data_IF_959318563641
#
_entry.id   IF_959318563641
#
_cell.length_a   1.000
_cell.length_b   1.000
_cell.length_c   1.000
_cell.angle_alpha   90.00
_cell.angle_beta   90.00
_cell.angle_gamma   90.00
#
_symmetry.space_group_name_H-M   'P 1'
#
loop_
_entity.id
_entity.type
_entity.pdbx_description
1 polymer ?
#
# COMPACT_ATOMS: atom_id res chain seq x y z
N UNK A 1 41.76 8.41 -27.99
CA UNK A 1 40.46 9.55 -28.48
C UNK A 1 38.89 9.17 -28.08
N UNK A 2 38.54 9.21 -26.97
CA UNK A 2 37.30 9.40 -27.01
C UNK A 2 37.04 10.66 -25.66
N UNK A 3 36.60 12.22 -26.56
CA UNK A 3 35.78 12.65 -25.49
C UNK A 3 34.92 13.47 -26.63
N UNK A 4 33.72 13.35 -27.00
CA UNK A 4 32.91 14.24 -27.36
C UNK A 4 31.34 13.74 -27.45
N UNK A 5 31.26 12.30 -26.64
CA UNK A 5 30.03 11.67 -27.07
C UNK A 5 29.58 11.87 -25.52
N UNK A 6 29.83 12.27 -24.31
CA UNK A 6 29.55 11.85 -23.10
C UNK A 6 28.65 13.62 -23.05
N UNK A 7 29.47 14.40 -22.99
CA UNK A 7 28.82 15.57 -22.60
C UNK A 7 27.36 16.52 -23.75
N UNK A 8 27.19 15.94 -24.86
CA UNK A 8 25.99 16.16 -25.45
C UNK A 8 24.57 15.02 -24.80
N UNK A 9 24.85 14.13 -24.06
CA UNK A 9 23.68 13.32 -23.20
C UNK A 9 23.35 14.27 -22.12
N UNK A 10 24.27 15.08 -21.32
CA UNK A 10 23.62 15.82 -20.04
C UNK A 10 23.51 17.20 -20.66
N UNK A 11 23.56 17.50 -21.53
CA UNK A 11 22.95 18.91 -22.25
C UNK A 11 21.52 18.82 -22.51
N UNK A 12 21.28 17.32 -22.76
CA UNK A 12 19.83 16.78 -24.03
C UNK A 12 18.51 17.26 -22.18
N UNK A 13 19.36 16.38 -21.11
CA UNK A 13 17.88 16.60 -20.09
C UNK A 13 18.22 17.94 -19.14
N UNK A 14 18.82 18.55 -19.46
CA UNK A 14 19.06 19.72 -18.60
C UNK A 14 18.48 20.98 -20.25
N UNK A 15 18.16 20.64 -21.12
CA UNK A 15 17.64 21.23 -21.88
C UNK A 15 16.34 20.80 -22.53
N UNK A 16 15.60 19.35 -22.25
CA UNK A 16 14.39 18.95 -22.29
C UNK A 16 14.00 18.33 -20.86
N UNK A 17 13.69 19.06 -19.27
CA UNK A 17 13.09 18.43 -18.79
C UNK A 17 11.87 17.67 -18.97
N UNK A 18 11.79 16.11 -18.78
CA UNK A 18 10.83 15.16 -19.05
C UNK A 18 9.26 16.03 -19.23
N UNK A 19 8.56 15.96 -20.15
CA UNK A 19 7.41 16.53 -20.43
C UNK A 19 6.90 16.76 -19.24
N UNK A 20 6.46 17.47 -18.22
CA UNK A 20 5.72 18.21 -16.86
C UNK A 20 4.11 17.92 -17.41
N UNK A 21 3.95 16.83 -17.12
CA UNK A 21 2.36 16.53 -17.23
C UNK A 21 2.00 18.10 -15.99
N UNK A 22 1.67 18.86 -16.56
CA UNK A 22 0.90 19.59 -15.26
C UNK A 22 -0.63 19.15 -15.41
N UNK A 23 -0.72 19.27 -14.18
CA UNK A 23 -2.28 18.92 -13.65
C UNK A 23 -3.02 19.80 -13.68
N UNK A 24 -3.89 19.62 -14.46
CA UNK A 24 -5.21 20.71 -14.79
C UNK A 24 -6.37 20.55 -13.72
N UNK A 25 -6.89 21.49 -12.97
CA UNK A 25 -7.99 21.17 -12.27
C UNK A 25 -9.31 20.74 -13.36
N UNK A 26 -9.95 20.16 -13.05
CA UNK A 26 -11.39 19.65 -13.71
C UNK A 26 -12.28 20.28 -13.35
N UNK A 27 -12.86 21.90 -14.26
CA UNK A 27 -13.82 22.98 -14.36
C UNK A 27 -15.45 21.96 -13.38
N UNK A 28 -15.08 20.79 -13.42
CA UNK A 28 -16.72 19.79 -13.31
C UNK A 28 -16.77 19.55 -11.52
N UNK A 29 -15.43 19.65 -11.36
CA UNK A 29 -14.88 18.58 -9.85
C UNK A 29 -15.91 19.69 -8.74
N UNK A 30 -16.29 19.08 -8.37
CA UNK A 30 -16.78 19.93 -7.01
C UNK A 30 -15.92 20.73 -5.58
N UNK A 31 -16.20 21.62 -5.39
CA UNK A 31 -15.04 22.04 -4.31
C UNK A 31 -15.11 21.37 -2.93
N UNK A 32 -13.72 20.85 -2.65
CA UNK A 32 -13.68 19.64 -1.70
C UNK A 32 -14.85 20.28 -0.69
N UNK A 33 -15.26 18.91 -0.08
CA UNK A 33 -16.55 19.57 1.31
C UNK A 33 -15.34 20.18 2.63
N UNK A 34 -15.97 20.88 3.08
CA UNK A 34 -15.79 20.96 4.24
C UNK A 34 -15.22 19.71 5.22
N UNK A 35 -14.44 19.21 6.22
CA UNK A 35 -14.72 18.26 6.48
C UNK A 35 -15.69 18.12 7.37
N UNK A 36 -16.14 16.81 7.09
CA UNK A 36 -17.94 16.53 8.18
C UNK A 36 -17.10 16.21 9.29
N UNK A 37 -17.77 17.20 10.51
CA UNK A 37 -17.28 17.05 11.48
C UNK A 37 -18.52 15.72 12.54
N UNK A 38 -18.51 15.09 11.79
CA UNK A 38 -19.36 13.39 11.99
C UNK A 38 -18.30 12.35 12.34
N UNK A 39 -17.58 12.34 13.42
CA UNK A 39 -16.75 11.64 14.16
C UNK A 39 -17.46 9.61 13.77
N UNK A 40 -18.51 9.65 12.63
CA UNK A 40 -19.21 8.32 12.93
C UNK A 40 -18.03 7.51 11.88
N UNK A 41 -16.77 6.72 12.94
CA UNK A 41 -16.39 5.87 12.09
C UNK A 41 -17.24 4.46 11.98
N UNK A 42 -17.36 4.42 10.60
CA UNK A 42 -18.45 2.98 9.95
C UNK A 42 -17.54 2.14 10.69
N UNK A 43 -16.35 1.75 10.66
CA UNK A 43 -16.06 0.34 11.26
C UNK A 43 -15.16 0.88 12.83
N UNK A 44 -16.10 0.36 13.60
CA UNK A 44 -15.75 1.19 15.19
C UNK A 44 -14.68 -0.33 15.33
N UNK A 45 -13.79 0.76 16.91
CA UNK A 45 -13.07 -0.05 17.34
C UNK A 45 -13.47 -1.72 17.54
N UNK A 46 -13.04 -2.41 16.67
CA UNK A 46 -12.92 -4.06 17.05
C UNK A 46 -12.27 -4.64 18.27
N UNK A 47 -11.52 -3.77 18.68
CA UNK A 47 -11.25 -4.35 20.29
C UNK A 47 -12.33 -4.87 21.46
N UNK A 48 -13.43 -4.83 21.23
CA UNK A 48 -14.67 -5.58 22.06
C UNK A 48 -14.55 -7.22 21.36
N UNK A 49 -13.87 -7.60 20.07
CA UNK A 49 -13.96 -8.69 19.71
C UNK A 49 -12.53 -9.60 19.51
N UNK A 50 -11.78 -8.54 20.44
CA UNK A 50 -10.07 -9.54 20.76
C UNK A 50 -10.75 -10.86 21.56
N UNK A 51 -10.25 -11.83 21.21
CA UNK A 51 -10.23 -13.32 21.85
C UNK A 51 -11.34 -13.73 21.88
N UNK A 52 -12.31 -13.52 21.10
CA UNK A 52 -13.66 -13.82 20.79
C UNK A 52 -13.59 -15.30 19.84
N UNK A 53 -13.98 -16.20 20.75
CA UNK A 53 -14.03 -17.41 20.51
C UNK A 53 -14.71 -18.16 19.47
N UNK A 54 -14.39 -19.40 18.13
CA UNK A 54 -15.35 -19.51 17.30
C UNK A 54 -16.33 -20.60 18.62
N UNK A 55 -17.93 -20.65 17.81
CA UNK A 55 -18.79 -21.32 18.16
C UNK A 55 -19.57 -20.05 19.33
N UNK A 56 -18.86 -18.73 19.57
CA UNK A 56 -19.51 -17.53 20.53
C UNK A 56 -20.51 -16.85 19.49
N UNK A 57 -21.57 -15.72 20.21
CA UNK A 57 -22.04 -14.49 19.15
C UNK A 57 -21.75 -13.19 19.89
N UNK A 58 -21.71 -12.59 18.70
CA UNK A 58 -21.13 -10.86 19.75
C UNK A 58 -21.47 -10.17 18.40
N UNK A 59 -22.26 -9.46 18.92
CA UNK A 59 -23.47 -8.01 18.30
C UNK A 59 -22.01 -7.43 16.90
N UNK A 60 -21.25 -7.06 17.35
CA UNK A 60 -19.76 -6.66 16.11
C UNK A 60 -18.99 -7.33 15.15
N UNK A 61 -19.60 -8.94 15.98
CA UNK A 61 -19.11 -9.66 14.88
C UNK A 61 -20.00 -9.70 12.87
N UNK A 62 -21.25 -9.08 13.18
CA UNK A 62 -21.91 -8.79 12.04
C UNK A 62 -21.19 -8.11 11.24
N UNK A 63 -21.25 -6.88 11.50
CA UNK A 63 -19.73 -5.76 11.27
C UNK A 63 -18.20 -5.99 10.61
N UNK A 64 -17.89 -6.55 11.62
CA UNK A 64 -16.66 -7.47 11.36
C UNK A 64 -16.88 -8.33 9.86
N UNK A 65 -18.00 -9.05 9.70
CA UNK A 65 -18.04 -9.94 8.54
C UNK A 65 -18.50 -8.66 7.32
N UNK A 66 -19.07 -7.83 7.25
CA UNK A 66 -19.30 -6.79 6.40
C UNK A 66 -17.67 -6.17 6.07
N UNK A 67 -16.94 -6.02 6.85
CA UNK A 67 -15.65 -5.22 6.53
C UNK A 67 -15.02 -6.63 6.09
N UNK A 68 -15.09 -7.60 6.19
CA UNK A 68 -14.09 -8.68 5.46
C UNK A 68 -14.51 -9.28 3.90
N UNK A 69 -15.79 -8.71 4.12
CA UNK A 69 -16.32 -8.94 2.47
C UNK A 69 -16.26 -7.85 1.74
N UNK A 70 -16.25 -6.80 2.56
CA UNK A 70 -16.06 -5.79 1.35
C UNK A 70 -14.71 -5.75 0.98
N UNK A 71 -13.43 -6.49 1.42
CA UNK A 71 -12.06 -6.87 1.04
C UNK A 71 -12.10 -7.88 0.32
N UNK A 72 -13.25 -8.83 0.26
CA UNK A 72 -13.29 -10.04 -0.25
C UNK A 72 -12.99 -11.04 -0.01
N UNK A 73 -13.03 -11.26 1.22
CA UNK A 73 -12.27 -12.36 2.16
C UNK A 73 -13.62 -13.74 2.01
N UNK A 74 -15.21 -12.82 1.94
CA UNK A 74 -15.94 -13.64 2.40
C UNK A 74 -16.87 -13.81 0.79
N UNK A 75 -17.72 -14.84 0.56
CA UNK A 75 -18.17 -14.56 -0.71
C UNK A 75 -18.99 -13.42 -1.00
N UNK A 76 -18.97 -13.14 -2.49
CA UNK A 76 -19.96 -11.72 -2.98
C UNK A 76 -21.67 -12.28 -2.69
N UNK A 77 -21.76 -13.18 -3.06
CA UNK A 77 -22.92 -13.58 -2.64
C UNK A 77 -23.68 -13.83 -1.29
N UNK A 78 -22.96 -13.91 -0.13
CA UNK A 78 -23.04 -14.23 1.16
C UNK A 78 -23.02 -12.38 1.27
N UNK A 79 -24.81 -11.70 1.53
CA UNK A 79 -25.39 -10.48 2.21
C UNK A 79 -25.99 -10.53 3.72
N UNK A 80 -26.27 -11.95 4.10
CA UNK A 80 -27.37 -11.91 5.51
C UNK A 80 -25.74 -12.55 6.47
N UNK A 81 -25.41 -11.39 7.25
CA UNK A 81 -24.16 -11.71 7.82
C UNK A 81 -24.77 -11.60 9.53
N UNK A 82 -24.72 -13.03 10.18
CA UNK A 82 -25.29 -13.56 11.60
C UNK A 82 -24.37 -12.99 12.45
N UNK A 83 -24.69 -12.35 14.17
CA UNK A 83 -23.10 -12.03 14.57
C UNK A 83 -22.58 -13.47 15.49
N UNK A 84 -22.65 -14.91 14.69
CA UNK A 84 -22.16 -15.98 15.31
C UNK A 84 -20.76 -15.80 14.34
N UNK A 85 -19.54 -16.56 15.19
CA UNK A 85 -18.50 -17.13 14.96
C UNK A 85 -18.27 -18.03 14.14
N UNK A 86 -18.87 -18.69 13.40
CA UNK A 86 -19.01 -19.76 12.40
C UNK A 86 -17.65 -20.02 11.61
N UNK A 87 -18.09 -21.44 10.94
CA UNK A 87 -16.49 -21.81 10.37
C UNK A 87 -16.39 -21.16 9.66
N UNK A 88 -17.45 -20.26 8.54
CA UNK A 88 -17.39 -19.29 7.44
C UNK A 88 -16.11 -18.03 7.61
N UNK A 89 -16.40 -17.50 8.68
CA UNK A 89 -15.93 -16.17 9.49
C UNK A 89 -14.70 -17.15 10.22
N UNK A 90 -14.42 -18.15 10.43
CA UNK A 90 -12.96 -18.40 10.90
C UNK A 90 -12.26 -18.67 9.50
N UNK A 91 -12.75 -19.38 8.62
CA UNK A 91 -11.83 -19.61 7.18
C UNK A 91 -11.84 -18.07 6.68
N UNK A 92 -12.39 -17.14 6.70
CA UNK A 92 -12.20 -15.06 6.55
C UNK A 92 -11.01 -14.88 7.29
N UNK A 93 -10.68 -15.12 8.26
CA UNK A 93 -9.72 -14.72 9.57
C UNK A 93 -8.80 -15.41 8.72
N UNK A 94 -8.90 -16.81 8.56
CA UNK A 94 -7.58 -17.31 8.12
C UNK A 94 -6.58 -16.87 6.96
N UNK A 95 -7.91 -16.84 5.90
CA UNK A 95 -7.52 -16.00 4.36
C UNK A 95 -6.49 -14.47 4.51
N UNK A 96 -7.93 -13.54 5.51
CA UNK A 96 -7.25 -12.12 5.98
C UNK A 96 -5.76 -12.25 6.57
N UNK A 97 -5.66 -13.49 7.45
CA UNK A 97 -4.15 -13.18 8.01
C UNK A 97 -3.30 -13.71 7.17
N UNK A 98 -3.55 -14.69 6.45
CA UNK A 98 -2.82 -15.27 5.36
C UNK A 98 -2.25 -14.19 4.21
N UNK A 99 -3.01 -13.40 3.68
CA UNK A 99 -2.73 -12.61 2.66
C UNK A 99 -2.20 -11.26 2.96
N UNK A 100 -2.46 -10.92 4.02
CA UNK A 100 -1.82 -9.79 4.86
C UNK A 100 -0.44 -9.79 5.59
N UNK A 101 0.00 -10.98 5.62
CA UNK A 101 1.55 -11.71 6.10
C UNK A 101 1.31 -11.79 8.01
N UNK A 102 0.13 -11.87 8.26
CA UNK A 102 -0.10 -12.22 9.70
C UNK A 102 0.23 -13.75 10.11
N UNK A 103 0.42 -13.95 11.50
CA UNK A 103 0.11 -15.65 12.22
C UNK A 103 -1.19 -15.59 11.69
N UNK A 104 -1.40 -16.91 10.88
CA UNK A 104 -2.59 -17.50 10.66
C UNK A 104 -3.03 -18.30 11.71
N UNK A 105 -3.93 -17.62 12.25
CA UNK A 105 -4.61 -18.53 14.01
C UNK A 105 -5.72 -19.01 14.55
N UNK A 106 -6.80 -18.47 13.21
CA UNK A 106 -8.42 -18.31 12.86
C UNK A 106 -8.54 -17.51 13.98
N UNK A 107 -7.94 -16.78 14.68
CA UNK A 107 -8.60 -16.37 15.90
C UNK A 107 -8.48 -14.82 15.88
N UNK A 108 -9.19 -13.36 16.47
CA UNK A 108 -9.33 -12.46 16.64
C UNK A 108 -8.29 -11.98 17.87
N UNK A 109 -6.75 -12.30 17.47
CA UNK A 109 -5.79 -11.79 18.51
C UNK A 109 -5.31 -10.34 18.11
N UNK A 110 -4.94 -10.12 19.60
CA UNK A 110 -4.01 -8.58 19.33
C UNK A 110 -3.83 -7.75 18.15
N UNK A 111 -2.88 -9.03 17.21
CA UNK A 111 -2.19 -8.43 16.02
C UNK A 111 -3.10 -8.27 14.82
N UNK A 112 -4.09 -9.83 14.91
CA UNK A 112 -5.35 -9.51 14.25
C UNK A 112 -6.27 -8.17 14.19
N UNK A 113 -7.12 -8.29 15.42
CA UNK A 113 -7.46 -6.73 15.53
C UNK A 113 -6.97 -5.68 15.24
N UNK A 114 -5.88 -5.60 15.90
CA UNK A 114 -5.04 -4.06 15.40
C UNK A 114 -4.91 -3.64 14.02
N UNK A 115 -4.69 -5.41 13.59
CA UNK A 115 -4.46 -4.95 12.26
C UNK A 115 -5.94 -4.41 10.96
N UNK A 116 -6.69 -4.84 11.64
CA UNK A 116 -8.39 -4.47 10.94
C UNK A 116 -8.51 -3.30 11.50
N UNK A 117 -8.85 -2.32 12.75
CA UNK A 117 -8.30 -1.07 12.74
C UNK A 117 -7.71 -0.63 12.08
N UNK A 118 -6.69 -0.95 11.29
CA UNK A 118 -5.42 -0.15 10.97
C UNK A 118 -5.89 0.81 9.61
N UNK A 119 -5.87 2.01 9.51
CA UNK A 119 -6.20 2.84 8.46
C UNK A 119 -5.72 2.22 6.93
N UNK A 120 -6.60 2.10 5.95
CA UNK A 120 -6.16 1.55 4.94
C UNK A 120 -6.62 1.82 3.32
N UNK A 121 -6.40 1.15 2.52
CA UNK A 121 -6.44 1.84 1.01
C UNK A 121 -7.86 0.63 0.94
N UNK A 122 -8.87 0.76 0.48
CA UNK A 122 -10.38 0.30 0.01
C UNK A 122 -10.30 -0.55 -1.18
N UNK A 123 -9.29 -0.78 -1.90
CA UNK A 123 -9.35 -1.70 -2.72
C UNK A 123 -9.34 -2.99 -1.85
N UNK A 124 -10.23 -4.20 -2.99
CA UNK A 124 -10.36 -5.50 -2.38
C UNK A 124 -8.93 -6.08 -2.08
N UNK A 125 -8.57 -7.08 -1.49
CA UNK A 125 -7.17 -7.70 -0.77
C UNK A 125 -7.48 -9.12 -2.03
N UNK A 126 -8.76 -9.57 -2.53
CA UNK A 126 -8.24 -10.56 -3.10
C UNK A 126 -9.13 -10.14 -4.42
N UNK A 127 -8.49 -10.76 -5.53
CA UNK A 127 -9.45 -10.11 -7.15
C UNK A 127 -10.74 -11.08 -6.74
N UNK A 128 -11.94 -9.77 -6.53
CA UNK A 128 -13.20 -9.55 -6.67
C UNK A 128 -13.58 -9.47 -8.62
N UNK A 129 -14.18 -10.35 -8.91
CA UNK A 129 -14.76 -10.51 -10.02
C UNK A 129 -15.20 -9.19 -10.55
N UNK A 130 -15.24 -8.33 -10.16
CA UNK A 130 -15.85 -6.51 -9.66
C UNK A 130 -14.63 -5.97 -10.96
N UNK A 131 -13.64 -6.36 -11.32
CA UNK A 131 -11.91 -6.21 -12.30
C UNK A 131 -12.83 -6.53 -13.56
N UNK A 132 -13.90 -7.19 -13.77
CA UNK A 132 -13.78 -7.63 -15.28
C UNK A 132 -15.36 -7.16 -15.93
N UNK A 133 -16.21 -6.10 -14.76
CA UNK A 133 -17.29 -5.80 -15.16
C UNK A 133 -17.33 -4.03 -15.17
N UNK A 134 -16.27 -3.79 -14.79
CA UNK A 134 -16.01 -2.17 -15.30
C UNK A 134 -15.23 -1.59 -16.62
N UNK A 135 -15.38 -2.55 -17.63
CA UNK A 135 -14.54 -2.78 -18.68
C UNK A 135 -15.25 -1.74 -20.34
N UNK A 136 -16.71 -1.39 -19.32
CA UNK A 136 -17.46 -1.25 -20.27
C UNK A 136 -17.86 0.61 -20.47
N UNK A 137 -17.19 1.71 -19.91
CA UNK A 137 -17.08 3.05 -19.66
C UNK A 137 -15.55 3.30 -21.03
N UNK A 138 -15.97 4.62 -21.77
CA UNK A 138 -15.31 5.15 -22.43
C UNK A 138 -14.59 5.93 -22.13
N UNK A 139 -13.59 5.58 -21.51
CA UNK A 139 -12.31 6.22 -20.36
C UNK A 139 -11.30 6.84 -21.43
N UNK A 140 -11.80 7.78 -20.91
CA UNK A 140 -10.20 9.34 -21.39
C UNK A 140 -8.87 8.33 -20.80
N UNK A 141 -7.59 8.90 -21.54
CA UNK A 141 -6.26 8.45 -21.14
C UNK A 141 -5.40 9.50 -19.65
N UNK A 142 -6.28 9.99 -19.12
CA UNK A 142 -6.15 10.59 -17.96
C UNK A 142 -6.39 10.38 -16.79
N UNK A 143 -4.82 10.58 -16.22
CA UNK A 143 -5.28 10.00 -14.39
C UNK A 143 -6.17 11.31 -13.75
N UNK A 144 -7.25 10.70 -13.09
CA UNK A 144 -7.80 11.86 -12.52
C UNK A 144 -8.06 11.59 -11.10
N UNK A 145 -7.90 12.64 -10.26
CA UNK A 145 -7.46 12.56 -8.69
C UNK A 145 -8.65 13.63 -7.99
N UNK A 146 -9.02 12.84 -7.14
CA UNK A 146 -10.25 13.84 -6.72
C UNK A 146 -10.26 13.72 -4.79
N UNK A 147 -10.80 14.79 -3.99
CA UNK A 147 -11.23 14.23 -2.09
C UNK A 147 -12.59 13.87 -2.83
N UNK A 148 -13.32 13.40 -1.97
CA UNK A 148 -14.72 13.35 -2.17
C UNK A 148 -15.23 12.45 -0.26
N UNK A 149 -16.09 12.70 -0.22
CA UNK A 149 -16.75 12.11 1.20
C UNK A 149 -18.35 11.33 1.17
N UNK A 150 -18.45 10.26 1.77
CA UNK A 150 -19.33 9.17 2.29
C UNK A 150 -19.71 8.90 0.72
N UNK A 151 -20.90 8.66 0.55
CA UNK A 151 -21.32 7.73 -1.25
C UNK A 151 -20.97 9.44 -1.64
N UNK A 152 -20.60 8.92 -3.11
CA UNK A 152 -19.61 9.67 -3.85
C UNK A 152 -20.11 9.16 -5.19
N UNK A 153 -20.76 8.13 -5.85
CA UNK A 153 -21.65 7.93 -6.82
C UNK A 153 -20.93 6.73 -7.62
N UNK A 154 -19.74 6.18 -7.15
CA UNK A 154 -18.80 5.42 -7.90
C UNK A 154 -19.56 3.30 -7.02
N UNK A 155 -20.02 3.83 -6.06
CA UNK A 155 -20.83 2.21 -5.59
C UNK A 155 -19.53 1.96 -3.87
N UNK A 156 -18.52 3.12 -3.72
CA UNK A 156 -17.53 2.97 -2.99
C UNK A 156 -17.70 3.99 -1.70
N UNK A 157 -18.89 4.11 -1.06
CA UNK A 157 -18.85 4.81 -0.13
C UNK A 157 -17.66 5.31 0.62
N UNK A 158 -17.13 6.66 1.01
CA UNK A 158 -15.95 6.14 2.25
C UNK A 158 -16.64 6.34 3.68
N UNK A 159 -16.10 5.88 4.80
CA UNK A 159 -16.25 5.91 5.87
C UNK A 159 -16.13 6.79 6.99
N UNK A 160 -15.70 7.67 6.95
CA UNK A 160 -15.13 9.03 7.62
C UNK A 160 -13.86 9.41 8.08
N UNK A 161 -13.47 9.68 9.24
CA UNK A 161 -12.36 9.97 9.48
C UNK A 161 -11.32 8.59 10.23
N UNK A 162 -10.65 8.10 9.38
CA UNK A 162 -9.84 6.97 9.37
C UNK A 162 -11.00 5.96 8.75
N UNK A 163 -10.08 4.46 8.76
CA UNK A 163 -10.65 3.62 8.40
C UNK A 163 -10.08 3.63 6.63
N UNK A 164 -11.19 3.56 5.48
CA UNK A 164 -10.81 3.58 4.48
C UNK A 164 -10.30 4.88 3.65
N UNK A 165 -8.82 4.71 3.89
CA UNK A 165 -8.32 6.47 3.40
C UNK A 165 -8.42 6.69 1.71
N UNK A 166 -8.94 6.13 1.00
CA UNK A 166 -8.50 6.21 -0.75
C UNK A 166 -8.86 5.09 -1.24
N UNK A 167 -9.25 5.19 -2.64
CA UNK A 167 -9.19 3.64 -3.68
C UNK A 167 -9.33 4.33 -4.57
N UNK A 168 -8.64 3.79 -5.11
CA UNK A 168 -8.18 3.56 -7.25
C UNK A 168 -9.13 2.56 -7.75
N UNK A 169 -8.95 2.90 -8.78
CA UNK A 169 -9.37 2.10 -10.21
C UNK A 169 -8.66 1.48 -11.09
N UNK A 170 -8.19 0.33 -11.22
CA UNK A 170 -7.50 -0.31 -12.05
C UNK A 170 -7.36 0.03 -13.35
N UNK A 171 -6.32 -0.27 -14.07
CA UNK A 171 -6.33 0.47 -15.57
C UNK A 171 -7.30 -0.28 -16.56
N UNK A 172 -7.81 0.27 -17.57
CA UNK A 172 -7.40 1.68 -17.65
C UNK A 172 -8.37 2.87 -17.32
N UNK A 173 -8.66 2.71 -16.18
CA UNK A 173 -10.03 3.81 -15.87
C UNK A 173 -9.10 5.15 -15.26
N UNK A 174 -7.70 5.09 -14.80
CA UNK A 174 -6.78 6.21 -14.41
C UNK A 174 -7.36 7.06 -13.56
N UNK A 175 -8.59 6.54 -12.45
CA UNK A 175 -9.30 7.09 -10.81
C UNK A 175 -8.60 6.79 -9.85
N UNK A 176 -8.70 7.51 -9.13
CA UNK A 176 -8.54 7.01 -7.66
C UNK A 176 -8.92 8.11 -6.88
N UNK A 177 -9.58 7.92 -5.40
CA UNK A 177 -10.37 9.25 -4.70
C UNK A 177 -9.94 8.85 -2.92
N UNK A 178 -10.03 10.09 -2.95
CA UNK A 178 -9.27 10.21 -1.35
C UNK A 178 -10.46 10.94 -0.56
N UNK A 179 -10.25 10.25 0.94
CA UNK A 179 -11.76 10.51 1.81
C UNK A 179 -11.27 11.84 2.55
N UNK A 180 -11.81 12.99 2.02
CA UNK A 180 -11.77 14.21 2.22
C UNK A 180 -12.15 14.66 4.00
N UNK A 181 -12.59 13.32 4.23
CA UNK A 181 -12.72 13.37 6.03
C UNK A 181 -11.70 13.17 7.10
N UNK A 182 -10.45 13.15 6.19
CA UNK A 182 -9.40 12.46 7.13
C UNK A 182 -8.31 13.80 6.71
N UNK A 183 -7.37 14.01 8.14
CA UNK A 183 -6.73 14.75 8.29
C UNK A 183 -5.22 14.69 7.64
N UNK A 184 -5.57 15.32 6.16
CA UNK A 184 -4.21 15.15 5.48
C UNK A 184 -3.11 15.70 6.18
N UNK A 185 -1.56 14.90 5.94
CA UNK A 185 -0.31 15.85 6.32
C UNK A 185 0.37 15.79 5.10
N UNK A 186 1.04 16.92 4.45
CA UNK A 186 2.34 16.79 4.01
C UNK A 186 3.19 17.08 4.20
N UNK A 187 3.28 17.47 5.41
CA UNK A 187 4.82 17.48 6.39
C UNK A 187 3.97 17.09 7.55
N UNK A 188 4.45 16.54 8.35
CA UNK A 188 3.83 16.25 10.12
C UNK A 188 4.44 17.21 10.64
N UNK A 189 5.81 17.91 10.43
CA UNK A 189 6.34 19.30 11.57
C UNK A 189 4.79 20.27 11.25
N UNK A 190 4.32 20.54 10.43
CA UNK A 190 3.10 21.59 10.22
C UNK A 190 1.42 20.89 10.65
N UNK A 191 1.68 19.46 10.65
CA UNK A 191 0.01 19.17 10.93
C UNK A 191 0.32 18.17 12.04
N UNK A 192 0.15 18.48 13.24
CA UNK A 192 0.15 17.77 14.79
C UNK A 192 -0.66 16.68 15.18
N UNK A 193 -1.54 16.50 14.21
CA UNK A 193 -2.69 15.92 14.80
C UNK A 193 -2.23 14.38 14.79
N UNK A 194 -2.68 13.33 15.77
CA UNK A 194 -1.80 12.39 16.31
C UNK A 194 -2.82 11.80 15.07
N UNK A 195 -3.70 11.54 14.36
CA UNK A 195 -4.35 10.69 13.29
C UNK A 195 -3.91 11.28 11.99
N UNK A 196 -3.20 11.74 12.06
CA UNK A 196 -2.79 12.97 10.61
C UNK A 196 -1.92 11.56 9.78
N UNK A 197 -2.46 11.99 8.52
CA UNK A 197 -2.12 10.94 7.58
C UNK A 197 -1.29 11.30 6.49
N UNK A 198 -0.45 10.59 6.44
CA UNK A 198 1.04 10.72 4.73
C UNK A 198 -0.09 11.50 3.32
N UNK A 199 -0.10 11.95 3.10
CA UNK A 199 -1.02 12.27 1.81
C UNK A 199 0.30 11.67 0.60
N UNK A 200 1.29 11.86 0.82
CA UNK A 200 2.19 11.39 -0.39
C UNK A 200 2.28 9.48 -0.38
N UNK A 201 2.13 9.43 0.89
CA UNK A 201 2.12 7.65 1.16
C UNK A 201 0.73 7.52 0.24
N UNK A 202 -0.21 7.78 0.72
CA UNK A 202 -1.55 7.47 0.16
C UNK A 202 -1.48 7.74 -1.35
N UNK A 203 -0.77 8.72 -2.12
CA UNK A 203 -1.18 8.56 -3.16
C UNK A 203 -0.50 7.89 -3.90
N UNK A 204 0.88 7.36 -3.09
CA UNK A 204 1.68 6.80 -3.59
C UNK A 204 1.49 5.41 -3.68
N UNK A 205 0.89 4.97 -3.28
CA UNK A 205 0.06 3.84 -3.02
C UNK A 205 -0.98 3.34 -4.07
N UNK A 206 -1.98 5.07 -4.40
CA UNK A 206 -3.02 4.55 -5.08
C UNK A 206 -2.59 4.18 -6.61
N UNK A 207 -1.61 5.23 -6.76
CA UNK A 207 -1.25 5.81 -8.21
C UNK A 207 -0.86 3.73 -8.55
N UNK A 208 -0.02 3.11 -7.60
CA UNK A 208 0.19 1.59 -8.13
C UNK A 208 -1.09 1.01 -8.82
N UNK A 209 -2.19 1.19 -7.51
CA UNK A 209 -3.26 0.64 -8.48
C UNK A 209 -3.79 1.16 -9.98
N UNK A 210 -3.26 2.56 -10.17
CA UNK A 210 -3.37 3.23 -11.45
C UNK A 210 -2.24 2.50 -12.27
N UNK A 211 -1.18 2.18 -12.31
CA UNK A 211 -0.62 1.62 -12.72
C UNK A 211 -1.10 -0.08 -12.54
N UNK A 212 -1.89 -0.36 -12.13
CA UNK A 212 -2.04 -2.14 -12.06
C UNK A 212 -1.85 -3.05 -11.14
N UNK A 213 -1.13 -2.10 -9.89
CA UNK A 213 -0.41 -3.13 -9.38
C UNK A 213 -1.25 -3.78 -8.27
N UNK A 214 -1.15 -4.67 -7.61
CA UNK A 214 -2.63 -5.26 -6.45
C UNK A 214 -1.81 -5.14 -4.91
N UNK A 215 -2.36 -5.29 -3.98
CA UNK A 215 -1.99 -5.14 -2.83
C UNK A 215 -0.97 -6.42 -2.45
N UNK A 216 0.28 -5.89 -1.71
CA UNK A 216 1.27 -6.56 -1.49
C UNK A 216 1.11 -7.12 -0.04
N UNK A 217 1.79 -8.22 0.22
CA UNK A 217 1.57 -8.83 1.61
C UNK A 217 2.82 -8.54 2.52
N UNK A 218 3.64 -8.27 1.95
CA UNK A 218 4.83 -7.57 1.99
C UNK A 218 4.33 -6.20 3.01
N UNK A 219 4.82 -6.29 4.64
CA UNK A 219 4.42 -5.03 4.95
C UNK A 219 5.13 -3.88 4.64
N UNK A 220 6.23 -4.30 4.57
CA UNK A 220 7.24 -2.80 3.61
C UNK A 220 6.94 -2.07 2.88
N UNK A 221 6.52 -3.00 1.88
CA UNK A 221 6.02 -2.81 0.15
C UNK A 221 5.35 -1.20 -0.04
N UNK A 222 5.40 -0.29 -0.81
CA UNK A 222 4.33 0.76 -1.27
C UNK A 222 2.49 0.39 -1.27
N UNK A 223 2.67 -0.85 -1.78
CA UNK A 223 1.06 -1.98 -1.86
C UNK A 223 0.44 -2.25 -0.56
N UNK A 224 1.58 -2.40 0.64
CA UNK A 224 0.57 -2.81 1.36
C UNK A 224 -0.74 -2.18 2.12
N UNK A 225 -1.60 -2.46 2.24
CA UNK A 225 -2.86 -2.05 2.07
C UNK A 225 -3.04 -0.83 3.39
N UNK A 226 -2.63 -1.32 4.10
CA UNK A 226 -2.63 -0.87 5.37
C UNK A 226 -1.58 0.87 5.54
N UNK A 227 -2.15 1.29 6.29
CA UNK A 227 -1.00 2.57 6.40
C UNK A 227 -1.40 3.39 8.02
N UNK A 228 -0.51 3.38 9.04
CA UNK A 228 -0.89 4.27 10.52
C UNK A 228 -0.83 5.14 9.91
N UNK A 229 -1.08 6.22 11.16
CA UNK A 229 -1.26 7.70 11.31
C UNK A 229 0.43 7.74 11.51
N UNK A 230 0.36 9.12 11.36
CA UNK A 230 2.21 9.91 11.68
C UNK A 230 3.31 8.88 10.64
N UNK A 231 2.82 7.76 10.10
CA UNK A 231 3.87 7.29 8.79
C UNK A 231 3.97 7.60 7.80
N UNK A 232 5.30 8.10 6.87
CA UNK A 232 5.44 8.05 6.04
C UNK A 232 5.99 6.61 5.11
N UNK A 233 5.76 6.56 3.93
CA UNK A 233 6.03 5.33 3.35
C UNK A 233 5.79 5.58 1.84
N UNK A 234 6.79 6.22 1.33
CA UNK A 234 7.40 6.64 0.42
C UNK A 234 8.51 6.05 -0.54
N UNK A 235 9.17 4.99 0.20
CA UNK A 235 10.39 4.50 -0.61
C UNK A 235 10.06 3.48 -0.91
N UNK A 236 9.78 3.34 -2.42
CA UNK A 236 9.74 2.05 -3.22
C UNK A 236 10.47 0.76 -2.77
N UNK A 237 10.05 0.06 -2.27
CA UNK A 237 10.40 -1.22 -1.98
C UNK A 237 11.08 -2.32 -3.26
N UNK A 238 11.86 -3.54 -3.19
CA UNK A 238 12.29 -4.65 -4.24
C UNK A 238 10.98 -5.08 -4.68
N UNK A 239 9.64 -5.36 -3.85
CA UNK A 239 8.57 -5.70 -4.15
C UNK A 239 7.88 -4.92 -4.93
N UNK A 240 7.43 -3.05 -4.80
CA UNK A 240 6.88 -2.56 -5.49
C UNK A 240 7.43 -2.91 -6.64
N UNK A 241 9.26 -2.75 -6.82
CA UNK A 241 10.01 -2.13 -8.48
C UNK A 241 9.99 -3.65 -9.40
N UNK A 242 9.88 -4.82 -9.00
CA UNK A 242 9.52 -5.38 -9.50
C UNK A 242 8.25 -6.27 -10.05
N UNK A 243 7.14 -5.87 -9.26
CA UNK A 243 5.99 -5.39 -9.38
C UNK A 243 5.74 -4.75 -10.64
N UNK A 244 6.02 -3.64 -10.49
CA UNK A 244 5.61 -2.30 -11.90
C UNK A 244 6.52 -3.04 -13.13
N UNK A 245 7.74 -3.32 -12.54
CA UNK A 245 8.71 -3.91 -13.71
C UNK A 245 8.08 -5.02 -14.91
N UNK A 246 7.29 -5.65 -14.19
CA UNK A 246 6.66 -7.26 -14.74
C UNK A 246 5.75 -6.77 -15.26
N UNK A 247 5.04 -5.43 -15.13
CA UNK A 247 4.25 -4.96 -15.82
C UNK A 247 4.50 -3.85 -17.10
N UNK A 248 5.76 -3.63 -17.04
CA UNK A 248 6.17 -2.42 -17.54
C UNK A 248 6.96 -3.01 -18.22
N UNK A 249 8.15 -4.11 -18.35
CA UNK A 249 9.10 -3.90 -18.54
C UNK A 249 10.77 -3.77 -17.42
N UNK A 250 12.05 -3.74 -17.70
CA UNK A 250 13.20 -3.04 -16.92
C UNK A 250 13.18 -2.12 -16.70
N UNK A 251 13.78 -1.17 -16.07
CA UNK A 251 14.16 0.34 -16.16
C UNK A 251 15.73 0.04 -16.47
N UNK A 252 16.07 0.28 -17.41
CA UNK A 252 17.90 0.07 -17.83
C UNK A 252 18.81 0.91 -17.17
N UNK A 253 18.65 1.83 -16.21
CA UNK A 253 19.04 3.02 -15.42
C UNK A 253 18.87 2.77 -14.51
N UNK A 254 18.01 1.37 -14.00
CA UNK A 254 17.58 1.13 -12.68
C UNK A 254 19.09 -0.28 -12.08
N UNK A 255 19.54 -0.01 -10.89
CA UNK A 255 20.69 -0.80 -10.53
C UNK A 255 20.41 -1.65 -9.36
N UNK A 256 20.26 -3.09 -9.03
CA UNK A 256 19.46 -3.62 -7.88
C UNK A 256 20.41 -3.30 -6.81
N UNK A 257 21.56 -3.46 -7.07
CA UNK A 257 23.07 -2.94 -6.26
C UNK A 257 22.50 -1.55 -5.10
N UNK A 258 22.29 -0.61 -5.47
CA UNK A 258 22.11 0.23 -5.00
C UNK A 258 21.21 0.37 -3.64
N UNK A 259 20.09 -0.63 -4.00
CA UNK A 259 19.03 -0.83 -2.39
C UNK A 259 19.87 -1.74 -1.64
N UNK A 260 20.85 -2.73 -1.41
CA UNK A 260 21.59 -3.23 -0.75
C UNK A 260 22.19 -2.04 -0.20
N UNK A 261 22.83 -1.31 -0.20
CA UNK A 261 23.52 -0.43 0.51
C UNK A 261 22.68 0.41 1.75
N UNK A 262 21.20 0.93 1.12
CA UNK A 262 20.39 1.15 2.31
C UNK A 262 19.49 0.38 3.17
N UNK A 263 19.33 -0.87 2.67
CA UNK A 263 19.46 -1.79 3.73
C UNK A 263 20.47 -2.35 4.42
N UNK A 264 21.67 -2.39 4.27
CA UNK A 264 22.64 -2.61 5.46
C UNK A 264 22.62 -1.27 6.25
N UNK A 265 22.34 -0.28 5.64
CA UNK A 265 22.43 1.03 6.90
C UNK A 265 21.35 0.98 7.83
N UNK A 266 20.06 0.60 7.24
CA UNK A 266 19.03 0.48 8.41
C UNK A 266 19.10 -0.58 9.26
N UNK A 267 19.56 -1.89 9.38
CA UNK A 267 19.47 -3.00 10.51
C UNK A 267 21.10 -2.98 10.98
N UNK A 268 21.43 -3.22 12.50
CA UNK A 268 22.08 -3.62 13.16
C UNK A 268 23.29 -2.21 13.22
N UNK A 269 23.03 -1.00 14.76
CA UNK A 269 24.44 -1.15 15.22
C UNK A 269 24.58 -2.35 16.19
N UNK A 270 25.93 -2.91 15.99
CA UNK A 270 26.66 -3.77 16.46
C UNK A 270 26.49 -5.22 15.13
N UNK A 271 27.56 -5.32 15.31
CA UNK A 271 28.59 -6.33 14.85
C UNK A 271 28.63 -6.84 13.25
N UNK A 272 28.91 -6.33 12.85
CA UNK A 272 29.04 -6.87 11.12
C UNK A 272 30.29 -6.07 10.37
N UNK A 273 31.12 -5.51 11.11
CA UNK A 273 32.77 -4.87 10.69
C UNK A 273 33.83 -6.06 10.27
N UNK A 274 33.82 -7.11 11.39
CA UNK A 274 34.89 -7.75 11.80
C UNK A 274 34.84 -8.66 10.65
N UNK A 275 33.85 -9.45 10.03
CA UNK A 275 33.59 -10.67 9.59
C UNK A 275 33.76 -10.28 7.80
N UNK A 276 34.08 -9.22 7.35
CA UNK A 276 34.07 -9.12 5.92
C UNK A 276 36.11 -8.50 5.60
N UNK A 277 36.76 -8.27 7.26
CA UNK A 277 38.26 -7.92 6.83
C UNK A 277 38.85 -9.40 6.99
N UNK A 278 38.60 -10.19 7.79
CA UNK A 278 38.85 -11.79 7.63
C UNK A 278 38.83 -12.73 6.93
N UNK A 279 37.50 -12.36 5.74
CA UNK A 279 37.48 -13.66 4.60
C UNK A 279 37.85 -12.69 3.34
N UNK A 280 38.40 -11.40 3.49
CA UNK A 280 39.20 -10.51 2.61
C UNK A 280 41.11 -10.92 2.72
N UNK A 281 40.84 -11.34 3.69
CA UNK A 281 42.27 -11.45 4.32
C UNK A 281 42.84 -12.72 4.01
N UNK A 282 41.89 -13.89 4.46
CA UNK A 282 42.26 -14.97 4.04
C UNK A 282 42.03 -15.34 2.52
N UNK A 283 41.40 -14.82 1.88
CA UNK A 283 41.26 -14.86 0.55
C UNK A 283 42.66 -14.59 -0.12
N UNK A 284 43.24 -13.51 0.67
CA UNK A 284 44.34 -12.47 -0.23
C UNK A 284 45.64 -13.85 0.45
N UNK A 285 45.40 -14.24 1.42
CA UNK A 285 46.75 -15.40 1.47
C UNK A 285 46.34 -16.51 0.80
N UNK A 286 45.71 -16.80 0.74
CA UNK A 286 45.41 -18.44 -0.33
C UNK A 286 45.98 -18.09 -1.66
N UNK A 287 45.17 -17.01 -2.07
CA UNK A 287 46.15 -16.84 -3.51
C UNK A 287 47.96 -16.39 -3.15
N UNK A 288 48.11 -15.81 -2.36
CA UNK A 288 49.87 -15.65 -2.13
C UNK A 288 50.94 -16.91 -2.47
N UNK A 289 49.49 -18.01 -1.45
CA UNK A 289 50.04 -19.34 -1.38
C UNK A 289 50.41 -20.10 -2.54
N UNK A 290 49.05 -19.63 -3.62
CA UNK A 290 48.93 -20.91 -4.49
C UNK A 290 49.82 -20.06 -5.49
N UNK A 291 49.96 -18.95 -5.61
CA UNK A 291 51.32 -17.89 -7.13
C UNK A 291 52.24 -18.28 -6.45
N UNK A 292 53.17 -18.92 -4.79
CA UNK A 292 53.80 -19.74 -4.41
C UNK A 292 54.47 -20.94 -4.73
N UNK A 293 53.14 -21.36 -4.82
CA UNK A 293 53.44 -22.97 -5.32
C UNK A 293 53.74 -23.40 -6.86
N UNK A 294 53.46 -22.33 -7.13
CA UNK A 294 53.59 -22.54 -8.93
C UNK A 294 55.14 -22.41 -9.73
#
# INVERSE_FOLDING_TARGET
>A
MVPLIIFFSLVFFILHPPPSITAKPDPNFPDAPRPAKDHSHKWHNFKSLQDVEKGSHHRSIVDLKKYLHRFGYLALQDTNFTDAFDNNFEQAINVYQSKLGLSVTGNLNNDTISHIMSPRCGVPDTLSVYDQIFKLDNYTRDIKIGFYTGDHGDGEAFDGVLGVLAHAFSPENGKFHLDAAETWAVDFGTEESGEAIDLESVVTHEIGHVLGLAHSSIKESIMYPSLKPRHKKVDLKLDDIRGVQALYGSNPNFKYGELSESVISSGNGNDFRTASWILRTYIFIVIIILKLCM
#
